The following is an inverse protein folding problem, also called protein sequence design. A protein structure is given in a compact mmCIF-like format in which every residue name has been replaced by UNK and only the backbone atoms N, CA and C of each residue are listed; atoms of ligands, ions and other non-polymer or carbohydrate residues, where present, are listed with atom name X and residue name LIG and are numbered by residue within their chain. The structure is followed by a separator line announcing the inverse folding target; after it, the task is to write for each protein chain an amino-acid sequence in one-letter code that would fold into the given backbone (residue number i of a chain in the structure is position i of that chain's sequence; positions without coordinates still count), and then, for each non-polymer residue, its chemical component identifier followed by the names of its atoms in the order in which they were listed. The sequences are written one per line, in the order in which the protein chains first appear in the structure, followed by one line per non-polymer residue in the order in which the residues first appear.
data_IF_908621208490
#
_entry.id   IF_908621208490
#
_cell.length_a   1.000
_cell.length_b   1.000
_cell.length_c   1.000
_cell.angle_alpha   90.00
_cell.angle_beta   90.00
_cell.angle_gamma   90.00
#
_symmetry.space_group_name_H-M   'P 1'
#
loop_
_entity.id
_entity.type
_entity.pdbx_description
1 polymer ?
#
# COMPACT_ATOMS: atom_id res chain seq x y z
N UNK A 1 -39.69 28.64 -26.08
CA UNK A 1 -38.50 28.16 -26.43
C UNK A 1 -37.74 27.93 -24.78
N UNK A 2 -37.63 26.62 -24.68
CA UNK A 2 -37.21 25.87 -23.83
C UNK A 2 -35.61 26.34 -23.52
N UNK A 3 -35.08 26.69 -22.11
CA UNK A 3 -34.06 26.88 -22.11
C UNK A 3 -33.23 25.71 -21.86
N UNK A 4 -32.21 25.19 -22.75
CA UNK A 4 -31.21 24.17 -22.20
C UNK A 4 -30.55 24.43 -21.10
N UNK A 5 -30.82 23.48 -20.35
CA UNK A 5 -29.65 23.35 -18.52
C UNK A 5 -28.71 22.45 -19.69
N UNK A 6 -27.57 23.70 -19.90
CA UNK A 6 -26.00 22.88 -19.69
C UNK A 6 -25.64 22.28 -18.56
N UNK A 7 -25.22 21.30 -18.41
CA UNK A 7 -24.95 20.66 -17.64
C UNK A 7 -23.57 21.09 -16.91
N UNK A 8 -23.22 22.27 -16.92
CA UNK A 8 -21.99 22.86 -16.15
C UNK A 8 -22.42 22.79 -14.44
N UNK A 9 -21.19 21.91 -14.10
CA UNK A 9 -20.18 21.75 -13.13
C UNK A 9 -20.97 22.52 -11.58
N UNK A 10 -21.34 21.53 -11.23
CA UNK A 10 -21.82 21.93 -9.23
C UNK A 10 -20.10 22.13 -8.64
N UNK A 11 -20.14 23.57 -8.32
CA UNK A 11 -19.56 23.96 -7.94
C UNK A 11 -18.67 23.17 -6.53
N UNK A 12 -17.66 22.56 -6.61
CA UNK A 12 -16.99 21.93 -5.60
C UNK A 12 -16.09 22.23 -5.09
N UNK A 13 -16.37 22.56 -3.79
CA UNK A 13 -15.58 22.70 -2.78
C UNK A 13 -14.54 21.79 -2.37
N UNK A 14 -13.08 21.92 -3.05
CA UNK A 14 -11.98 20.88 -2.70
C UNK A 14 -11.38 21.28 -1.59
N UNK A 15 -11.15 20.10 -0.57
CA UNK A 15 -10.24 20.20 0.11
C UNK A 15 -8.72 20.60 0.71
N UNK A 16 -7.88 20.79 1.35
CA UNK A 16 -6.57 21.12 1.20
C UNK A 16 -6.24 19.96 1.81
N UNK A 17 -5.30 19.58 0.83
CA UNK A 17 -4.24 18.36 0.50
C UNK A 17 -3.43 18.23 2.11
N UNK A 18 -3.21 19.28 2.66
CA UNK A 18 -2.17 19.49 3.46
C UNK A 18 -3.23 19.49 4.70
N UNK A 19 -4.01 20.26 5.17
CA UNK A 19 -4.80 20.29 6.21
C UNK A 19 -5.29 18.26 6.62
N UNK A 20 -5.90 17.92 5.13
CA UNK A 20 -5.79 15.89 5.48
C UNK A 20 -4.68 15.50 5.43
N UNK A 21 -3.14 16.05 5.65
CA UNK A 21 -2.29 15.36 5.88
C UNK A 21 -1.59 14.14 5.10
N UNK A 22 -2.54 14.83 3.64
CA UNK A 22 -2.25 13.54 2.65
C UNK A 22 -1.02 13.57 2.41
N UNK A 23 -0.07 12.50 2.27
CA UNK A 23 1.02 12.10 1.60
C UNK A 23 1.23 12.22 0.20
N UNK A 24 1.95 12.60 -0.44
CA UNK A 24 2.18 12.96 -1.89
C UNK A 24 2.96 11.55 -2.87
N UNK A 25 2.68 10.97 -3.65
CA UNK A 25 2.92 10.23 -4.38
C UNK A 25 4.24 10.20 -5.14
N UNK A 26 5.02 8.98 -5.25
CA UNK A 26 6.45 9.29 -6.08
C UNK A 26 6.38 8.29 -7.08
N UNK A 27 6.95 8.82 -8.03
CA UNK A 27 7.02 7.96 -9.16
C UNK A 27 8.41 6.87 -8.99
N UNK A 28 7.88 5.07 -9.39
CA UNK A 28 9.31 4.32 -8.75
C UNK A 28 10.07 4.35 -10.41
N UNK A 29 11.36 4.94 -9.76
CA UNK A 29 12.76 5.24 -10.37
C UNK A 29 13.63 3.93 -10.22
N UNK A 30 13.38 3.05 -11.08
CA UNK A 30 14.42 1.81 -10.93
C UNK A 30 15.81 1.44 -11.18
N UNK A 31 16.13 3.27 -11.92
CA UNK A 31 17.53 3.22 -11.64
C UNK A 31 18.43 3.70 -10.42
N UNK A 32 17.49 3.65 -9.05
CA UNK A 32 18.01 4.12 -8.23
C UNK A 32 17.53 2.84 -6.91
N UNK A 33 17.08 1.75 -7.87
CA UNK A 33 17.14 0.76 -6.42
C UNK A 33 18.35 -0.35 -6.74
N UNK A 34 18.82 -0.46 -5.50
CA UNK A 34 19.85 -1.89 -5.23
C UNK A 34 19.58 -2.91 -4.92
N UNK A 35 18.52 -2.21 -4.21
CA UNK A 35 17.93 -4.13 -3.11
C UNK A 35 16.95 -4.06 -3.50
N UNK A 36 16.21 -5.21 -2.73
CA UNK A 36 14.40 -5.52 -3.01
C UNK A 36 13.69 -4.70 -1.82
N UNK A 37 14.63 -4.49 -1.19
CA UNK A 37 13.70 -3.94 0.21
C UNK A 37 13.94 -2.04 -0.28
N UNK A 38 15.03 -1.29 -0.91
CA UNK A 38 14.63 -0.57 -1.67
C UNK A 38 13.16 -0.20 -2.46
N UNK A 39 13.30 -1.60 -3.51
CA UNK A 39 12.33 -1.73 -4.42
C UNK A 39 10.97 -1.66 -3.66
N UNK A 40 10.76 -2.32 -2.44
CA UNK A 40 9.42 -2.56 -1.75
C UNK A 40 8.72 -0.91 -1.05
N UNK A 41 10.29 -0.49 -0.65
CA UNK A 41 10.03 1.19 0.41
C UNK A 41 9.22 1.75 -0.74
N UNK A 42 9.94 1.67 -1.97
CA UNK A 42 9.62 2.60 -3.23
C UNK A 42 8.40 2.30 -3.90
N UNK A 43 7.57 1.24 -3.59
CA UNK A 43 6.76 0.65 -3.93
C UNK A 43 5.19 1.31 -3.04
N UNK A 44 5.72 1.92 -1.98
CA UNK A 44 4.98 1.89 -0.33
C UNK A 44 4.60 3.67 -0.86
N UNK A 45 5.29 4.10 -1.60
CA UNK A 45 5.39 5.34 -2.26
C UNK A 45 4.42 6.14 -3.43
N UNK A 46 3.70 4.61 -3.92
CA UNK A 46 2.76 4.62 -4.96
C UNK A 46 1.61 4.49 -5.11
N UNK A 47 1.04 4.40 -6.41
CA UNK A 47 -0.52 4.35 -5.59
C UNK A 47 -0.90 3.04 -5.84
N UNK A 48 -2.41 2.62 -5.13
CA UNK A 48 -2.89 1.25 -5.14
C UNK A 48 -2.45 0.13 -4.76
N UNK A 49 -1.89 -1.26 -5.57
CA UNK A 49 -1.09 -2.07 -4.46
C UNK A 49 0.26 -2.05 -4.33
N UNK A 50 0.52 -1.22 -5.18
CA UNK A 50 2.23 -0.64 -4.52
C UNK A 50 2.44 -0.44 -3.08
N UNK A 51 1.46 0.37 -2.87
CA UNK A 51 0.92 1.10 -1.42
C UNK A 51 1.23 0.22 -0.34
N UNK A 52 0.70 -0.72 -0.74
CA UNK A 52 -0.17 -1.85 -0.03
C UNK A 52 0.91 -2.67 0.55
N UNK A 53 1.70 -3.34 -0.42
CA UNK A 53 2.91 -4.05 -0.97
C UNK A 53 4.16 -3.35 0.65
N UNK A 54 4.30 -2.10 0.05
CA UNK A 54 5.32 -1.30 1.00
C UNK A 54 4.87 -1.22 2.57
N UNK A 55 3.90 -0.92 3.37
CA UNK A 55 2.83 -0.74 4.02
C UNK A 55 3.16 -2.16 4.88
N UNK A 56 2.57 -3.27 4.05
CA UNK A 56 2.54 -4.44 5.05
C UNK A 56 3.78 -4.75 5.13
N UNK A 57 5.26 -4.30 4.32
CA UNK A 57 6.30 -4.92 4.74
C UNK A 57 6.66 -4.09 6.31
N UNK A 58 6.64 -2.89 6.20
CA UNK A 58 7.01 -1.94 7.23
C UNK A 58 6.02 -2.36 8.08
N UNK A 59 4.86 -3.02 8.87
CA UNK A 59 4.45 -3.31 9.51
C UNK A 59 4.63 -4.62 9.92
N UNK A 60 4.70 -5.79 9.03
CA UNK A 60 5.56 -6.79 9.48
C UNK A 60 7.12 -6.74 9.97
N UNK A 61 7.52 -5.90 9.80
CA UNK A 61 8.79 -5.56 10.36
C UNK A 61 9.00 -5.17 11.99
N UNK A 62 7.98 -4.20 11.58
CA UNK A 62 7.93 -3.70 13.42
C UNK A 62 7.65 -4.42 14.40
N UNK A 63 6.58 -5.69 13.62
CA UNK A 63 5.76 -7.30 14.76
C UNK A 63 7.43 -7.98 14.71
N UNK A 64 8.02 -7.96 13.78
CA UNK A 64 9.17 -8.85 14.35
C UNK A 64 9.91 -8.08 15.33
N UNK A 65 10.48 -6.88 15.07
CA UNK A 65 11.36 -6.40 15.64
C UNK A 65 10.43 -6.22 17.14
N UNK A 66 9.57 -6.25 17.67
CA UNK A 66 8.91 -6.11 18.84
C UNK A 66 8.90 -7.48 19.72
N UNK A 67 9.52 -7.71 20.62
CA UNK A 67 9.66 -8.80 20.95
C UNK A 67 8.39 -9.39 22.39
N UNK A 68 7.67 -8.43 22.60
CA UNK A 68 6.27 -7.98 23.28
C UNK A 68 4.89 -8.28 22.21
N UNK A 69 5.25 -8.17 21.16
CA UNK A 69 3.91 -8.41 20.00
C UNK A 69 3.87 -9.99 19.63
N UNK A 70 2.55 -10.45 20.10
CA UNK A 70 1.71 -11.54 19.91
C UNK A 70 1.17 -11.52 18.87
N UNK A 71 1.94 -12.31 17.98
CA UNK A 71 1.55 -12.31 16.40
C UNK A 71 0.56 -13.19 15.89
N UNK A 72 -0.16 -12.99 15.16
CA UNK A 72 -1.44 -13.86 14.69
C UNK A 72 -1.08 -13.11 13.27
N UNK A 73 -1.46 -15.13 12.69
CA UNK A 73 -1.14 -15.01 11.14
C UNK A 73 -2.56 -16.45 11.00
N UNK A 74 -3.18 -15.81 9.87
CA UNK A 74 -4.32 -16.07 9.58
C UNK A 74 -4.23 -16.45 7.79
N UNK A 75 -4.74 -17.81 7.55
CA UNK A 75 -4.61 -17.90 5.79
C UNK A 75 -5.46 -18.65 5.81
N UNK A 76 -5.59 -18.37 4.25
CA UNK A 76 -6.38 -19.39 3.36
C UNK A 76 -5.83 -20.84 3.22
N UNK A 77 -6.25 -21.89 2.72
CA UNK A 77 -6.25 -23.14 2.76
C UNK A 77 -5.16 -23.10 0.79
N UNK A 78 -5.83 -21.92 0.48
CA UNK A 78 -5.31 -21.83 -0.97
C UNK A 78 -3.75 -21.41 -1.00
N UNK A 79 -3.32 -20.61 -0.19
CA UNK A 79 -2.29 -20.32 0.01
C UNK A 79 -0.82 -21.44 0.16
N UNK A 80 -1.38 -22.35 0.32
CA UNK A 80 -0.35 -23.90 0.30
C UNK A 80 -0.14 -24.20 -1.21
N UNK A 81 -1.52 -24.78 -1.89
CA UNK A 81 -1.74 -24.43 -2.99
C UNK A 81 -1.44 -24.13 -4.21
N UNK A 82 -1.21 -22.81 -3.45
CA UNK A 82 -0.31 -21.32 -4.24
C UNK A 82 1.35 -21.59 -3.86
N UNK A 83 1.83 -23.00 -3.33
CA UNK A 83 3.26 -23.11 -3.39
C UNK A 83 3.80 -22.03 -1.86
N UNK A 84 2.87 -21.54 -1.34
CA UNK A 84 3.43 -20.31 -0.32
C UNK A 84 3.90 -21.32 0.92
N UNK A 85 4.06 -22.22 0.95
CA UNK A 85 3.58 -23.09 2.34
C UNK A 85 5.24 -22.89 2.84
N UNK A 86 6.29 -22.92 2.28
CA UNK A 86 7.63 -22.94 3.03
C UNK A 86 8.20 -21.77 3.62
N UNK A 87 7.34 -20.49 2.88
CA UNK A 87 7.71 -19.21 3.68
C UNK A 87 7.04 -19.16 4.47
N UNK A 88 6.08 -20.08 4.97
CA UNK A 88 4.31 -20.17 5.62
C UNK A 88 5.05 -20.54 7.13
N UNK A 89 5.95 -21.53 6.70
CA UNK A 89 6.71 -22.40 7.85
C UNK A 89 8.22 -21.56 8.34
N UNK A 90 8.84 -20.80 7.56
CA UNK A 90 10.10 -20.53 7.94
C UNK A 90 9.32 -19.22 9.25
N UNK A 91 7.99 -19.02 9.26
CA UNK A 91 7.41 -17.75 10.51
C UNK A 91 6.62 -18.52 11.32
N UNK A 92 6.99 -19.97 11.30
CA UNK A 92 6.62 -20.72 12.40
C UNK A 92 7.70 -21.21 13.74
#
# INVERSE_FOLDING_TARGET
MKSKQDGSGIDRKLHDPIEDKLIPLAPLDLSRVRTVDELVRAMGQTAFTGRQVGEAADVLEAMARDQDCFVVMTLAGAMTVAKQGMVICELI
#
